data_IF_059241410447
#
_entry.id   IF_059241410447
#
_cell.length_a   1.000
_cell.length_b   1.000
_cell.length_c   1.000
_cell.angle_alpha   90.00
_cell.angle_beta   90.00
_cell.angle_gamma   90.00
#
_symmetry.space_group_name_H-M   'P 1'
#
loop_
_entity.id
_entity.type
_entity.pdbx_description
1 polymer ?
#
# COMPACT_ATOMS: atom_id res chain seq x y z
N UNK A 1 58.91 -17.53 51.31
CA UNK A 1 60.01 -17.51 49.93
C UNK A 1 59.15 -16.80 49.14
N UNK A 2 59.83 -16.18 48.50
CA UNK A 2 59.69 -14.69 47.54
C UNK A 2 59.35 -15.35 46.03
N UNK A 3 58.01 -14.57 45.62
CA UNK A 3 58.23 -13.47 44.62
C UNK A 3 56.70 -12.80 44.39
N UNK A 4 56.87 -11.75 43.86
CA UNK A 4 55.65 -11.01 43.32
C UNK A 4 55.89 -10.64 41.95
N UNK A 5 55.37 -10.86 40.80
CA UNK A 5 55.27 -10.52 39.36
C UNK A 5 53.96 -11.10 38.44
N UNK A 6 52.68 -10.22 38.43
CA UNK A 6 52.71 -9.04 38.00
C UNK A 6 51.43 -8.56 37.08
N UNK A 7 51.99 -7.50 37.45
CA UNK A 7 51.06 -5.85 37.23
C UNK A 7 50.52 -6.28 35.49
N UNK A 8 48.96 -5.69 35.87
CA UNK A 8 48.66 -5.47 34.30
C UNK A 8 47.80 -6.33 33.14
N UNK A 9 46.06 -6.30 33.57
CA UNK A 9 45.52 -6.72 32.48
C UNK A 9 43.97 -6.88 33.79
N UNK A 10 43.23 -6.71 33.41
CA UNK A 10 42.63 -5.30 32.75
C UNK A 10 41.65 -4.25 33.66
N UNK A 11 42.09 -3.43 33.48
CA UNK A 11 41.29 -1.85 34.01
C UNK A 11 40.18 -2.11 32.75
N UNK A 12 39.15 -1.64 32.91
CA UNK A 12 37.83 -0.81 33.09
C UNK A 12 36.41 -1.44 32.95
N UNK A 13 36.24 -2.05 33.55
CA UNK A 13 33.95 -1.98 33.86
C UNK A 13 33.76 -0.36 33.75
N UNK A 14 32.21 -0.40 33.13
CA UNK A 14 31.99 0.63 32.92
C UNK A 14 32.05 1.29 31.63
N UNK A 15 31.13 0.79 30.28
CA UNK A 15 30.59 1.48 29.29
C UNK A 15 29.85 1.87 29.81
N UNK A 16 29.39 3.54 30.05
CA UNK A 16 28.28 3.94 30.23
C UNK A 16 27.53 3.71 29.04
N UNK A 17 26.83 3.03 28.47
CA UNK A 17 25.72 3.12 27.39
C UNK A 17 24.54 4.31 27.66
N UNK A 18 24.91 5.50 26.77
CA UNK A 18 23.81 6.76 26.44
C UNK A 18 23.27 6.13 25.59
N UNK A 19 22.58 6.46 25.78
CA UNK A 19 21.19 6.32 24.46
C UNK A 19 21.17 7.45 24.01
N UNK A 20 21.97 7.77 23.34
CA UNK A 20 21.92 8.85 22.18
C UNK A 20 20.84 8.37 20.87
N UNK A 21 19.74 8.76 21.02
CA UNK A 21 18.74 8.32 19.98
C UNK A 21 19.01 9.05 18.79
N UNK A 22 19.73 8.61 17.86
CA UNK A 22 19.71 9.34 16.79
C UNK A 22 18.83 8.87 15.80
N UNK A 23 18.06 8.93 16.31
CA UNK A 23 16.32 9.21 14.94
C UNK A 23 15.21 10.76 15.13
N UNK A 24 16.52 11.18 14.77
CA UNK A 24 15.79 12.47 14.51
C UNK A 24 15.38 12.60 13.04
N UNK A 25 14.24 11.64 12.84
CA UNK A 25 13.72 11.93 11.44
C UNK A 25 12.57 13.02 12.00
N UNK A 26 13.00 13.81 11.60
CA UNK A 26 11.79 14.78 11.63
C UNK A 26 10.62 14.77 10.48
N UNK A 27 9.83 14.21 11.01
CA UNK A 27 8.61 13.56 10.49
C UNK A 27 7.79 14.83 10.37
N UNK A 28 8.13 15.48 8.99
CA UNK A 28 7.03 16.84 8.84
C UNK A 28 6.27 15.72 7.71
N UNK A 29 5.06 15.19 8.56
CA UNK A 29 3.98 14.70 7.49
C UNK A 29 2.89 15.51 8.28
N UNK A 30 2.71 16.50 7.06
CA UNK A 30 1.36 16.86 6.92
C UNK A 30 0.87 15.82 7.08
N UNK A 31 -0.52 15.37 7.77
CA UNK A 31 -1.17 14.29 7.63
C UNK A 31 -2.24 14.66 6.64
N UNK A 32 -2.10 13.73 5.14
CA UNK A 32 -2.80 13.95 4.26
C UNK A 32 -4.15 13.43 4.37
N UNK A 33 -4.74 14.66 4.66
CA UNK A 33 -6.62 13.56 4.64
C UNK A 33 -6.82 12.92 3.13
N UNK A 34 -6.15 13.02 1.97
CA UNK A 34 -6.71 12.69 0.64
C UNK A 34 -5.42 11.95 -0.35
N UNK A 35 -5.29 11.08 -0.77
CA UNK A 35 -4.45 11.24 -2.13
C UNK A 35 -5.10 12.12 -3.67
N UNK A 36 -4.13 12.17 -4.31
CA UNK A 36 -4.63 13.53 -5.30
C UNK A 36 -4.21 12.66 -6.94
N UNK A 37 -4.44 12.37 -7.98
CA UNK A 37 -4.33 11.99 -9.15
C UNK A 37 -3.32 12.61 -9.40
N UNK A 38 -2.94 13.68 -9.16
CA UNK A 38 -1.82 14.45 -10.28
C UNK A 38 -0.30 14.07 -10.02
N UNK A 39 -0.21 13.14 -8.33
CA UNK A 39 0.42 12.34 -7.69
C UNK A 39 0.96 10.76 -8.20
N UNK A 40 -0.03 10.79 -9.27
CA UNK A 40 -0.15 8.92 -9.37
C UNK A 40 0.86 8.65 -9.95
N UNK A 41 1.40 7.63 -9.70
CA UNK A 41 2.87 6.44 -10.00
C UNK A 41 1.87 5.40 -11.11
N UNK A 42 2.36 5.41 -12.13
CA UNK A 42 2.19 4.33 -13.39
C UNK A 42 3.44 3.19 -13.36
N UNK A 43 3.10 1.74 -13.03
CA UNK A 43 3.87 1.06 -13.10
C UNK A 43 3.30 0.11 -14.63
N UNK A 44 3.99 0.01 -15.65
CA UNK A 44 3.13 -1.09 -16.23
C UNK A 44 3.39 -2.43 -16.78
N UNK A 45 2.52 -3.13 -17.04
CA UNK A 45 3.09 -4.43 -16.52
C UNK A 45 3.45 -5.11 -18.11
N UNK A 46 4.86 -5.88 -17.53
CA UNK A 46 5.21 -6.35 -19.12
C UNK A 46 5.00 -7.74 -19.55
N UNK A 47 3.74 -8.19 -18.87
CA UNK A 47 2.56 -8.98 -19.59
C UNK A 47 1.70 -8.76 -20.15
N UNK A 48 0.83 -9.00 -20.93
CA UNK A 48 -0.52 -8.54 -21.66
C UNK A 48 -1.40 -9.95 -21.47
N UNK A 49 -1.77 -9.81 -21.18
CA UNK A 49 -3.47 -10.67 -20.56
C UNK A 49 -4.05 -10.90 -21.94
N UNK A 50 -4.46 -11.63 -22.87
CA UNK A 50 -5.16 -11.96 -24.14
C UNK A 50 -6.33 -11.84 -23.77
N UNK A 51 -7.40 -11.19 -24.73
CA UNK A 51 -8.71 -10.85 -24.05
C UNK A 51 -9.49 -11.76 -24.59
N UNK A 52 -10.07 -12.72 -23.71
CA UNK A 52 -11.18 -13.59 -23.68
C UNK A 52 -12.40 -13.19 -24.84
N UNK A 53 -13.24 -14.23 -25.35
CA UNK A 53 -14.18 -14.03 -26.29
C UNK A 53 -15.71 -13.37 -25.63
N UNK A 54 -15.95 -12.36 -25.96
CA UNK A 54 -17.31 -11.98 -25.22
C UNK A 54 -18.40 -12.96 -24.57
N UNK A 55 -18.54 -13.88 -25.53
CA UNK A 55 -19.52 -14.93 -25.47
C UNK A 55 -19.19 -16.37 -24.05
N UNK A 56 -17.69 -15.96 -23.53
CA UNK A 56 -16.94 -16.72 -22.96
C UNK A 56 -16.35 -16.09 -21.69
N UNK A 57 -17.00 -14.64 -21.48
CA UNK A 57 -16.56 -14.24 -19.99
C UNK A 57 -17.88 -14.29 -19.07
N UNK A 58 -17.19 -14.86 -18.03
CA UNK A 58 -18.15 -15.37 -16.55
C UNK A 58 -17.67 -13.78 -16.05
N UNK A 59 -18.71 -13.68 -14.96
CA UNK A 59 -18.72 -12.30 -13.86
C UNK A 59 -17.47 -12.82 -12.96
N UNK A 60 -17.12 -11.58 -12.64
CA UNK A 60 -15.59 -12.06 -11.38
C UNK A 60 -14.37 -13.04 -11.81
N UNK A 61 -14.79 -13.17 -13.08
CA UNK A 61 -13.33 -14.44 -13.13
C UNK A 61 -11.97 -13.94 -13.47
N UNK A 62 -12.05 -13.20 -14.82
CA UNK A 62 -10.85 -12.64 -15.63
C UNK A 62 -10.90 -11.16 -14.89
N UNK A 63 -9.68 -10.88 -15.11
CA UNK A 63 -9.43 -9.43 -14.53
C UNK A 63 -8.29 -8.72 -15.06
N UNK A 64 -7.74 -7.69 -15.45
CA UNK A 64 -7.07 -6.79 -16.34
C UNK A 64 -5.36 -6.78 -16.00
N UNK A 65 -4.72 -6.24 -17.28
CA UNK A 65 -3.52 -6.03 -16.55
C UNK A 65 -3.04 -5.67 -15.38
N UNK A 66 -3.68 -4.92 -15.01
CA UNK A 66 -3.32 -3.38 -13.54
C UNK A 66 -4.54 -3.42 -12.91
N UNK A 67 -3.52 -2.70 -11.48
CA UNK A 67 -4.90 -2.59 -10.24
C UNK A 67 -4.72 -1.19 -10.01
N UNK A 68 -5.72 -0.21 -9.19
CA UNK A 68 -5.32 0.47 -8.38
C UNK A 68 -5.37 0.66 -6.88
N UNK A 69 -3.77 0.63 -6.65
CA UNK A 69 -3.84 0.69 -4.88
C UNK A 69 -3.49 1.90 -4.30
N UNK A 70 -4.00 2.61 -3.10
CA UNK A 70 -3.64 3.90 -2.26
C UNK A 70 -3.67 3.31 -0.71
N UNK A 71 -2.43 3.45 -0.26
CA UNK A 71 -2.11 3.28 1.17
C UNK A 71 -2.51 4.36 1.83
N UNK A 72 -2.93 4.63 3.15
CA UNK A 72 -3.04 4.85 3.85
C UNK A 72 -2.24 4.63 5.67
N UNK A 73 -1.54 5.30 6.13
CA UNK A 73 -1.25 5.35 7.08
C UNK A 73 -1.54 6.13 8.66
N UNK A 74 -1.91 5.76 9.82
CA UNK A 74 -2.00 6.25 10.79
C UNK A 74 -1.05 7.57 11.50
N UNK A 75 0.21 7.32 10.73
CA UNK A 75 1.09 8.43 11.20
C UNK A 75 1.59 9.36 9.69
N UNK A 76 1.22 8.82 8.36
CA UNK A 76 1.36 9.28 7.22
C UNK A 76 0.28 9.88 6.23
N UNK A 77 -0.68 9.61 7.00
CA UNK A 77 -2.33 9.73 6.10
C UNK A 77 -2.26 8.92 4.59
N UNK A 78 -2.72 9.41 3.84
CA UNK A 78 -2.62 8.51 2.18
C UNK A 78 -1.35 8.71 1.76
N UNK A 79 -1.06 7.84 1.07
CA UNK A 79 0.56 7.84 0.06
C UNK A 79 -0.34 8.20 -1.31
N UNK A 80 0.51 8.58 -2.38
CA UNK A 80 0.18 8.56 -3.36
C UNK A 80 -0.29 7.63 -3.99
N UNK A 81 -1.23 7.67 -4.65
CA UNK A 81 -1.91 6.43 -5.56
C UNK A 81 -1.20 5.73 -6.34
N UNK A 82 -1.39 4.32 -6.91
CA UNK A 82 -0.36 3.67 -7.95
C UNK A 82 -1.28 3.08 -8.81
N UNK A 83 -1.00 2.68 -9.88
CA UNK A 83 -1.69 1.86 -10.62
C UNK A 83 -0.24 0.98 -11.00
N UNK A 84 -0.26 -0.16 -10.61
CA UNK A 84 0.66 -1.46 -10.87
C UNK A 84 -0.22 -2.86 -11.50
N UNK A 85 1.02 -3.49 -12.46
CA UNK A 85 0.65 -5.09 -12.55
C UNK A 85 -0.28 -5.71 -11.55
N UNK A 86 -1.43 -6.49 -11.97
CA UNK A 86 -2.28 -7.36 -11.09
C UNK A 86 -1.66 -8.19 -9.96
N UNK A 87 -1.25 -8.15 -8.94
CA UNK A 87 -0.67 -9.18 -8.40
C UNK A 87 -1.78 -9.85 -6.83
N UNK A 88 -1.44 -10.12 -5.99
CA UNK A 88 -1.67 -10.90 -4.73
C UNK A 88 -1.42 -9.74 -3.34
N UNK A 89 -2.57 -10.00 -2.69
CA UNK A 89 -1.94 -8.80 -1.67
C UNK A 89 -1.40 -9.81 -0.97
N UNK A 90 -0.08 -8.74 -0.36
CA UNK A 90 0.33 -9.49 1.09
C UNK A 90 0.13 -8.69 1.93
N UNK A 91 -0.86 -9.47 3.22
CA UNK A 91 -1.33 -9.21 4.36
C UNK A 91 -1.09 -9.79 5.54
N UNK A 92 -0.59 -9.15 6.59
CA UNK A 92 -0.29 -9.21 8.28
C UNK A 92 -1.82 -10.47 8.39
N UNK A 93 -1.63 -11.94 8.79
CA UNK A 93 -2.86 -12.68 9.20
C UNK A 93 -3.33 -11.88 10.44
N UNK A 94 -3.76 -11.18 11.16
CA UNK A 94 -3.86 -10.11 11.89
C UNK A 94 -4.86 -9.01 11.22
N UNK A 95 -4.53 -9.05 9.92
CA UNK A 95 -5.34 -7.83 9.59
C UNK A 95 -6.60 -7.52 10.01
N UNK A 96 -7.14 -6.35 10.10
CA UNK A 96 -8.53 -6.21 10.58
C UNK A 96 -9.93 -6.55 10.04
N UNK A 97 -9.66 -6.97 8.51
CA UNK A 97 -10.41 -7.18 7.45
C UNK A 97 -10.68 -8.32 7.45
N UNK A 98 -9.70 -9.52 7.98
CA UNK A 98 -9.64 -11.17 7.74
C UNK A 98 -10.79 -11.27 9.36
N UNK A 99 -10.83 -10.53 10.24
CA UNK A 99 -11.23 -10.87 11.78
C UNK A 99 -12.57 -10.34 11.71
N UNK A 100 -12.39 -8.90 11.23
CA UNK A 100 -13.95 -8.14 11.67
C UNK A 100 -14.46 -7.61 10.80
N UNK A 101 -14.14 -8.29 9.87
CA UNK A 101 -14.74 -7.76 8.15
C UNK A 101 -15.03 -6.07 7.98
N UNK A 102 -13.74 -5.50 8.34
CA UNK A 102 -13.33 -4.16 8.22
C UNK A 102 -12.93 -3.56 6.61
N UNK A 103 -13.86 -3.74 6.22
CA UNK A 103 -13.96 -3.61 4.49
C UNK A 103 -15.44 -2.60 3.66
N UNK A 104 -15.35 -2.38 2.82
CA UNK A 104 -16.15 -2.21 1.97
C UNK A 104 -15.88 -1.87 0.53
N UNK A 105 -16.67 -2.32 -0.34
CA UNK A 105 -16.58 -2.39 -1.60
C UNK A 105 -17.64 -1.65 -2.64
N UNK A 106 -17.41 -0.78 -3.71
CA UNK A 106 -18.34 -0.53 -5.00
C UNK A 106 -18.65 -1.15 -6.27
N UNK A 107 -19.46 -0.90 -7.01
CA UNK A 107 -19.35 -1.75 -7.95
C UNK A 107 -20.33 -1.00 -9.24
N UNK A 108 -18.96 -0.65 -9.77
CA UNK A 108 -19.34 0.00 -11.55
C UNK A 108 -19.12 -0.61 -12.64
N UNK A 109 -19.43 -0.01 -13.71
CA UNK A 109 -19.38 -0.38 -15.18
C UNK A 109 -18.59 0.75 -15.83
N UNK A 110 -17.38 0.24 -16.96
CA UNK A 110 -17.25 1.34 -18.16
C UNK A 110 -17.64 0.12 -19.26
N UNK A 111 -18.25 1.09 -20.26
CA UNK A 111 -19.22 0.71 -21.59
C UNK A 111 -18.50 1.25 -22.59
N UNK A 112 -18.02 0.35 -24.01
CA UNK A 112 -17.61 0.83 -24.86
C UNK A 112 -18.41 1.21 -25.83
N UNK A 113 -18.74 2.15 -26.36
CA UNK A 113 -20.09 2.79 -27.32
C UNK A 113 -19.88 2.71 -28.75
N UNK A 114 -20.49 2.13 -29.57
CA UNK A 114 -20.04 1.96 -30.74
C UNK A 114 -19.37 3.46 -31.59
N UNK A 115 -19.42 3.92 -31.31
CA UNK A 115 -18.05 5.27 -31.22
C UNK A 115 -16.80 5.24 -30.72
N UNK A 116 -16.73 3.93 -30.18
CA UNK A 116 -15.44 3.60 -29.87
C UNK A 116 -15.13 4.07 -28.32
N UNK A 117 -15.82 5.10 -27.88
CA UNK A 117 -15.59 5.58 -26.50
C UNK A 117 -15.70 5.20 -25.74
N UNK A 118 -15.34 5.23 -24.02
CA UNK A 118 -15.54 4.28 -23.09
C UNK A 118 -15.96 5.64 -22.24
N UNK A 119 -17.35 5.52 -21.45
CA UNK A 119 -18.26 6.10 -20.73
C UNK A 119 -18.48 5.21 -19.16
N UNK A 120 -18.58 5.75 -18.42
CA UNK A 120 -18.47 5.58 -16.60
C UNK A 120 -20.41 6.05 -16.81
N UNK A 121 -21.60 4.95 -16.05
CA UNK A 121 -22.35 5.50 -15.77
C UNK A 121 -22.68 6.13 -14.22
N UNK A 122 -23.10 7.14 -14.30
CA UNK A 122 -23.00 7.79 -12.58
C UNK A 122 -21.78 7.44 -11.58
N UNK A 123 -20.61 7.43 -12.53
CA UNK A 123 -19.65 6.95 -11.61
C UNK A 123 -19.54 7.97 -10.10
N UNK A 124 -20.07 9.11 -10.13
CA UNK A 124 -20.42 10.30 -9.08
C UNK A 124 -21.21 9.75 -7.89
N UNK A 125 -21.80 9.07 -8.14
CA UNK A 125 -23.07 8.70 -6.87
C UNK A 125 -22.58 7.34 -6.37
N UNK A 126 -21.73 6.38 -7.22
CA UNK A 126 -21.11 5.33 -6.54
C UNK A 126 -20.05 6.04 -5.87
N UNK A 127 -19.18 6.88 -5.94
CA UNK A 127 -18.36 7.84 -4.84
C UNK A 127 -18.82 8.25 -3.90
N UNK A 128 -20.08 8.84 -4.38
CA UNK A 128 -20.90 9.15 -2.90
C UNK A 128 -21.25 8.18 -1.83
N UNK A 129 -21.48 6.99 -2.30
CA UNK A 129 -22.09 6.17 -1.60
C UNK A 129 -20.98 5.16 -0.69
N UNK A 130 -19.56 5.15 -1.40
CA UNK A 130 -18.46 5.04 -0.78
C UNK A 130 -18.37 5.59 0.07
N UNK A 131 -18.23 6.81 0.04
CA UNK A 131 -18.05 7.38 1.32
C UNK A 131 -18.44 8.09 2.15
N UNK A 132 -19.81 7.01 2.42
CA UNK A 132 -20.78 7.02 3.21
C UNK A 132 -20.77 5.98 3.75
N UNK A 133 -20.46 4.68 3.13
CA UNK A 133 -20.28 3.42 3.89
C UNK A 133 -19.25 2.78 5.02
#
# INVERSE_FOLDING_TARGET
MLSPANFNKLRSLTRSFSPKALFSASYSSANKSTFYHKDLQITKSTKKLELQPKEKLKFGHGFTDHMLEAKWTREGGWEAPKIVPFHDLILHPATSVLHYALECFEGSKAYKGEDGKIRLFRIKDNMKRMNSS
#
